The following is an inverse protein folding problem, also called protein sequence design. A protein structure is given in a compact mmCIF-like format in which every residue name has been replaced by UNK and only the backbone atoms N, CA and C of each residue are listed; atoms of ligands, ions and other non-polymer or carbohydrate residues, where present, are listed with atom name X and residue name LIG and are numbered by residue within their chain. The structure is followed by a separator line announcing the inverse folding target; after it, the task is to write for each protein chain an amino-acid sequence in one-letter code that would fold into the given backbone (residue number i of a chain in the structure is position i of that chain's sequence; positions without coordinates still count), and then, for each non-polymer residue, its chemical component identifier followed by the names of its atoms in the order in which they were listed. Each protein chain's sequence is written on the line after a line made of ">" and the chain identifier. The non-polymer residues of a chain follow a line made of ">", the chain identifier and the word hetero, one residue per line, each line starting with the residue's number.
data_IF_562890665145
#
_entry.id   IF_562890665145
#
_cell.length_a   1.000
_cell.length_b   1.000
_cell.length_c   1.000
_cell.angle_alpha   90.00
_cell.angle_beta   90.00
_cell.angle_gamma   90.00
#
_symmetry.space_group_name_H-M   'P 1'
#
loop_
_entity.id
_entity.type
_entity.pdbx_description
1 polymer ?
#
# COMPACT_ATOMS: atom_id res chain seq x y z
N UNK A 1 -0.36 7.86 -21.87
CA UNK A 1 0.03 6.10 -22.07
C UNK A 1 1.00 5.29 -21.58
N UNK A 2 0.79 4.64 -20.29
CA UNK A 2 1.48 3.46 -19.96
C UNK A 2 0.66 2.89 -18.73
N UNK A 3 0.38 1.56 -19.45
CA UNK A 3 -0.23 0.77 -18.03
C UNK A 3 1.39 0.14 -17.72
N UNK A 4 1.11 0.12 -16.51
CA UNK A 4 2.33 -1.58 -16.01
C UNK A 4 1.78 -2.31 -14.80
N UNK A 5 1.58 -3.23 -15.07
CA UNK A 5 1.50 -4.90 -13.83
C UNK A 5 2.85 -6.17 -14.24
N UNK A 6 3.18 -6.77 -13.74
CA UNK A 6 2.81 -7.02 -12.22
C UNK A 6 4.29 -7.36 -11.29
N UNK A 7 3.95 -7.27 -9.86
CA UNK A 7 5.30 -8.00 -9.18
C UNK A 7 6.78 -7.62 -9.08
N UNK A 8 7.12 -6.87 -8.13
CA UNK A 8 8.78 -7.21 -7.95
C UNK A 8 8.79 -7.44 -6.85
N UNK A 9 9.86 -9.28 -6.56
CA UNK A 9 9.84 -9.77 -5.27
C UNK A 9 11.14 -9.00 -4.47
N UNK A 10 11.49 -7.86 -4.13
CA UNK A 10 13.43 -7.82 -4.18
C UNK A 10 13.11 -6.44 -3.71
N UNK A 11 12.51 -5.36 -3.32
CA UNK A 11 12.57 -4.34 -2.43
C UNK A 11 11.61 -4.50 -1.42
N UNK A 12 11.60 -5.07 -0.18
CA UNK A 12 10.94 -5.51 1.19
C UNK A 12 10.50 -4.38 1.31
N UNK A 13 9.89 -3.05 1.10
CA UNK A 13 9.10 -2.16 1.80
C UNK A 13 8.33 -2.67 3.27
N UNK A 14 8.22 -3.93 2.83
CA UNK A 14 6.85 -4.48 3.69
C UNK A 14 7.59 -4.43 5.20
N UNK A 15 6.84 -3.30 6.21
CA UNK A 15 7.32 -3.60 7.28
C UNK A 15 6.49 -3.89 8.50
N UNK A 16 6.54 -3.86 9.99
CA UNK A 16 5.78 -3.41 11.27
C UNK A 16 7.14 -1.67 11.31
N UNK A 17 5.71 -0.98 11.91
CA UNK A 17 6.40 0.29 12.41
C UNK A 17 6.16 0.77 13.47
N UNK A 18 6.27 1.36 14.76
CA UNK A 18 5.71 1.43 15.78
C UNK A 18 4.77 3.12 15.53
N UNK A 19 4.16 3.55 16.69
CA UNK A 19 3.69 4.57 16.47
C UNK A 19 4.32 6.12 15.74
N UNK A 20 5.39 6.53 17.12
CA UNK A 20 6.03 7.62 16.35
C UNK A 20 7.22 7.25 15.14
N UNK A 21 7.05 6.74 14.41
CA UNK A 21 7.83 6.50 13.39
C UNK A 21 7.31 6.90 12.42
N UNK A 22 8.24 7.68 11.53
CA UNK A 22 8.10 8.67 9.82
C UNK A 22 8.43 7.63 8.83
N UNK A 23 7.71 7.31 8.56
CA UNK A 23 8.05 6.43 7.01
C UNK A 23 8.03 7.14 5.79
N UNK A 24 8.68 6.73 4.88
CA UNK A 24 8.74 7.39 3.40
C UNK A 24 9.02 5.95 2.44
N UNK A 25 8.28 6.46 1.36
CA UNK A 25 8.48 4.94 0.27
C UNK A 25 9.61 4.66 -0.64
N UNK A 26 9.65 3.87 -0.99
CA UNK A 26 11.36 3.43 -1.78
C UNK A 26 11.50 4.49 -2.42
N UNK A 27 12.71 5.32 -2.72
CA UNK A 27 12.98 6.20 -3.74
C UNK A 27 13.25 5.13 -4.82
N UNK A 28 12.68 5.99 -5.96
CA UNK A 28 12.79 5.64 -7.88
C UNK A 28 14.25 5.14 -7.45
N UNK A 29 14.58 4.18 -8.66
CA UNK A 29 16.10 3.52 -8.50
C UNK A 29 15.71 2.97 -10.15
N UNK A 30 16.62 2.44 -11.13
CA UNK A 30 16.88 1.84 -11.77
C UNK A 30 16.13 0.18 -11.99
N UNK A 31 16.12 -0.11 -10.49
CA UNK A 31 15.57 -1.19 -10.54
C UNK A 31 14.16 -1.26 -10.29
N UNK A 32 13.42 -0.47 -9.69
CA UNK A 32 12.43 -0.33 -9.66
C UNK A 32 11.08 0.80 -10.76
N UNK A 33 11.93 1.37 -11.65
CA UNK A 33 11.59 2.59 -11.97
C UNK A 33 10.29 1.88 -13.65
N UNK A 34 9.28 2.09 -13.31
CA UNK A 34 8.31 1.46 -14.16
C UNK A 34 7.92 0.26 -13.11
N UNK A 35 8.18 -0.22 -12.34
CA UNK A 35 7.54 -1.49 -11.72
C UNK A 35 6.65 -0.92 -10.81
N UNK A 36 5.13 -1.95 -10.54
CA UNK A 36 4.30 -1.90 -9.46
C UNK A 36 5.06 -2.26 -8.21
N UNK A 37 5.07 -1.40 -7.20
CA UNK A 37 5.69 -1.29 -5.67
C UNK A 37 3.96 -1.18 -5.20
N UNK A 38 3.96 -2.34 -4.69
CA UNK A 38 2.96 -2.81 -3.40
C UNK A 38 3.83 -2.24 -1.88
N UNK A 39 3.63 -1.64 -1.10
CA UNK A 39 4.25 -1.26 0.32
C UNK A 39 2.78 -1.53 1.48
N UNK A 40 3.28 -2.42 2.44
CA UNK A 40 2.52 -3.10 3.67
C UNK A 40 3.08 -2.69 4.90
N UNK A 41 2.61 -1.78 5.76
CA UNK A 41 2.62 -0.86 6.92
C UNK A 41 2.10 -1.51 8.22
N UNK A 42 2.60 -2.40 8.95
CA UNK A 42 1.68 -2.93 9.79
C UNK A 42 2.01 -2.07 11.18
N UNK A 43 1.02 -1.04 11.47
CA UNK A 43 1.80 -0.23 12.83
C UNK A 43 1.13 -1.26 13.84
N UNK A 44 2.46 -1.14 14.65
CA UNK A 44 2.21 -2.34 16.54
C UNK A 44 2.41 -1.15 17.32
N UNK A 45 1.09 -1.23 18.13
CA UNK A 45 1.49 -0.48 19.57
C UNK A 45 1.72 -1.32 20.57
N UNK A 46 2.32 -0.38 21.60
CA UNK A 46 3.00 -1.37 22.71
C UNK A 46 2.98 0.16 23.68
N UNK A 47 2.77 -0.41 25.15
CA UNK A 47 2.22 -1.83 25.28
C UNK A 47 0.93 -1.64 24.36
N UNK A 48 0.29 -3.22 24.79
CA UNK A 48 -1.06 -3.32 23.85
C UNK A 48 -2.26 -2.83 25.08
N UNK A 49 -3.03 -2.21 23.99
CA UNK A 49 -3.81 -1.51 25.27
C UNK A 49 -5.52 -1.38 24.17
N UNK A 50 -6.92 -1.31 24.53
CA UNK A 50 -7.95 -1.13 23.84
C UNK A 50 -8.44 -0.14 23.67
N UNK A 51 -8.05 1.15 24.04
CA UNK A 51 -8.49 2.42 24.04
C UNK A 51 -7.52 3.53 24.17
N UNK A 52 -6.83 2.61 22.17
CA UNK A 52 -5.78 3.60 21.95
C UNK A 52 -6.54 4.28 20.60
N UNK A 53 -6.23 5.91 19.85
CA UNK A 53 -6.24 6.22 18.50
C UNK A 53 -4.88 6.20 17.47
N UNK A 54 -4.61 6.54 16.71
CA UNK A 54 -4.11 6.28 16.02
C UNK A 54 -4.13 7.37 15.14
N UNK A 55 -3.01 8.36 15.08
CA UNK A 55 -3.24 9.96 13.93
C UNK A 55 -2.26 9.47 12.87
N UNK A 56 -2.60 9.29 11.98
CA UNK A 56 -1.66 9.26 10.71
C UNK A 56 -1.94 10.66 10.11
N UNK A 57 -0.45 11.58 10.08
CA UNK A 57 0.37 12.77 9.17
C UNK A 57 0.98 12.31 8.40
N UNK A 58 0.40 13.01 6.95
CA UNK A 58 0.46 12.82 5.84
C UNK A 58 1.89 14.33 5.80
N UNK A 59 2.68 14.10 5.85
CA UNK A 59 4.28 15.32 5.27
C UNK A 59 4.17 15.75 4.35
N UNK A 60 4.05 14.51 3.42
CA UNK A 60 4.27 14.81 1.63
C UNK A 60 3.22 13.78 1.17
N UNK A 61 2.33 14.03 0.42
CA UNK A 61 1.46 12.90 -0.69
C UNK A 61 1.06 13.19 -1.88
N UNK A 62 1.55 12.22 -2.63
CA UNK A 62 1.38 11.76 -4.09
C UNK A 62 1.04 10.61 -4.58
N UNK A 63 0.12 9.82 -4.74
CA UNK A 63 -0.01 8.41 -5.72
C UNK A 63 -1.56 8.77 -6.38
N UNK A 64 -1.28 8.45 -7.36
CA UNK A 64 -2.24 7.81 -8.50
C UNK A 64 -3.81 9.63 -8.51
N UNK A 65 -4.55 9.30 -9.26
CA UNK A 65 -5.39 9.99 -9.48
C UNK A 65 -6.53 9.31 -9.38
N UNK A 66 -7.98 10.06 -9.04
CA UNK A 66 -8.72 9.34 -9.12
C UNK A 66 -9.91 9.61 -10.34
N UNK A 67 -10.48 8.43 -10.76
CA UNK A 67 -10.95 8.56 -12.00
C UNK A 67 -12.17 9.30 -12.31
N UNK A 68 -12.75 9.94 -13.48
CA UNK A 68 -13.90 10.87 -13.37
C UNK A 68 -14.71 10.62 -12.86
N UNK A 69 -15.23 9.91 -12.78
CA UNK A 69 -16.50 9.16 -11.93
C UNK A 69 -16.41 8.90 -10.21
N UNK A 70 -14.79 8.96 -10.03
CA UNK A 70 -14.65 8.53 -8.31
C UNK A 70 -14.98 7.37 -8.14
N UNK A 71 -14.98 5.75 -8.96
CA UNK A 71 -15.15 4.91 -8.86
C UNK A 71 -14.11 3.64 -8.46
N UNK A 72 -12.82 4.52 -8.94
CA UNK A 72 -11.27 3.54 -8.79
C UNK A 72 -10.26 4.37 -9.25
N UNK A 73 -8.72 4.26 -8.72
CA UNK A 73 -7.74 5.16 -9.05
C UNK A 73 -6.74 4.71 -9.94
N UNK A 74 -6.51 5.40 -10.87
CA UNK A 74 -5.38 5.19 -11.99
C UNK A 74 -4.22 5.65 -11.48
N UNK A 75 -3.19 4.73 -12.03
CA UNK A 75 -1.79 5.04 -11.30
C UNK A 75 -1.45 4.93 -9.90
N UNK A 76 -2.28 4.24 -8.98
CA UNK A 76 -1.59 3.81 -7.44
C UNK A 76 -3.08 4.37 -6.52
N UNK A 77 -2.99 4.05 -5.47
CA UNK A 77 -3.63 4.28 -4.61
C UNK A 77 -2.83 4.09 -2.66
N UNK A 78 -3.35 4.91 -1.80
CA UNK A 78 -2.77 4.62 -0.56
C UNK A 78 -4.31 3.97 0.50
N UNK A 79 -4.40 3.01 0.74
CA UNK A 79 -4.98 2.66 1.52
C UNK A 79 -4.25 2.34 3.22
N UNK A 80 -5.97 2.79 3.99
CA UNK A 80 -5.69 2.94 5.71
C UNK A 80 -7.08 1.17 6.14
N UNK A 81 -6.68 0.40 6.50
CA UNK A 81 -7.42 -0.82 6.83
C UNK A 81 -7.21 -0.91 8.47
N UNK A 82 -8.51 -0.31 8.84
CA UNK A 82 -8.98 -0.26 10.31
C UNK A 82 -9.18 -1.48 10.86
N UNK A 83 -7.94 -2.71 11.16
CA UNK A 83 -8.80 -3.73 11.60
C UNK A 83 -7.95 -5.31 10.92
N UNK A 84 -7.93 -6.00 12.38
CA UNK A 84 -7.14 -7.09 11.97
C UNK A 84 -7.34 -8.44 11.15
N UNK A 85 -7.93 -8.16 10.14
CA UNK A 85 -8.89 -9.20 9.14
C UNK A 85 -7.46 -9.33 7.92
N UNK A 86 -7.46 -10.76 8.16
CA UNK A 86 -6.67 -11.67 7.29
C UNK A 86 -5.79 -11.27 5.96
N UNK A 87 -4.77 -10.57 5.86
CA UNK A 87 -3.96 -10.51 4.80
C UNK A 87 -3.84 -11.42 4.15
N UNK A 88 -5.24 -12.38 3.26
CA UNK A 88 -5.34 -13.10 2.56
C UNK A 88 -5.99 -12.68 1.64
N UNK A 89 -6.78 -11.34 1.65
CA UNK A 89 -7.39 -10.43 1.08
C UNK A 89 -7.15 -9.81 -0.21
N UNK A 90 -5.68 -9.74 0.69
CA UNK A 90 -4.42 -8.70 -0.32
C UNK A 90 -3.89 -8.63 -1.52
N UNK A 91 -4.61 -10.24 -2.39
CA UNK A 91 -4.12 -10.47 -3.17
C UNK A 91 -4.57 -9.85 -4.38
N UNK A 92 -3.77 -8.84 -5.11
CA UNK A 92 -4.30 -8.27 -6.59
C UNK A 92 -5.04 -9.80 -7.09
N UNK A 93 -6.10 -9.88 -7.20
CA UNK A 93 -6.99 -10.39 -8.20
C UNK A 93 -6.81 -9.90 -9.71
N UNK A 94 -5.68 -10.61 -10.77
CA UNK A 94 -6.06 -10.20 -11.79
C UNK A 94 -7.26 -10.82 -11.95
N UNK A 95 -7.80 -10.07 -13.32
CA UNK A 95 -9.31 -10.64 -13.52
C UNK A 95 -8.73 -11.35 -14.76
N UNK A 96 -8.78 -12.52 -14.78
CA UNK A 96 -7.78 -13.36 -15.86
C UNK A 96 -7.67 -14.83 -15.41
N UNK A 97 -8.68 -15.16 -15.26
CA UNK A 97 -8.84 -16.76 -15.01
C UNK A 97 -10.10 -17.49 -14.98
N UNK A 98 -11.28 -17.08 -16.03
CA UNK A 98 -12.89 -17.73 -15.50
C UNK A 98 -12.56 -19.18 -16.61
N UNK A 99 -11.66 -19.91 -15.76
CA UNK A 99 -11.74 -21.61 -16.91
C UNK A 99 -12.76 -22.39 -16.58
N UNK A 100 -13.57 -22.42 -17.60
CA UNK A 100 -14.64 -23.12 -17.95
C UNK A 100 -14.40 -25.03 -17.64
#
# INVERSE_FOLDING_TARGET
>A
MQMVTCLQSSSKCNRTVDIYETISEPKLNDLNRGQPITCIYTIRIKPERKDWLVFIRFTKFKVGEVNQHRTHCIGGYFQIIDGYKNTSSLQHTNPAESKK
#
